data_IF_050243179999
#
_entry.id   IF_050243179999
#
_cell.length_a   1.000
_cell.length_b   1.000
_cell.length_c   1.000
_cell.angle_alpha   90.00
_cell.angle_beta   90.00
_cell.angle_gamma   90.00
#
_symmetry.space_group_name_H-M   'P 1'
#
loop_
_entity.id
_entity.type
_entity.pdbx_description
1 polymer ?
#
# COMPACT_ATOMS: atom_id res chain seq x y z
N UNK A 1 -27.07 22.58 7.42
CA UNK A 1 -26.26 22.59 8.64
C UNK A 1 -25.50 20.99 8.64
N UNK A 2 -24.41 20.56 8.50
CA UNK A 2 -24.59 19.01 9.18
C UNK A 2 -23.79 19.65 10.69
N UNK A 3 -24.80 18.41 11.26
CA UNK A 3 -24.42 18.32 12.62
C UNK A 3 -23.18 17.95 13.23
N UNK A 4 -22.12 18.44 13.72
CA UNK A 4 -21.14 18.13 14.30
C UNK A 4 -21.39 17.13 15.00
N UNK A 5 -20.64 15.90 14.66
CA UNK A 5 -20.69 14.77 16.09
C UNK A 5 -19.70 14.96 16.72
N UNK A 6 -18.42 15.49 16.56
CA UNK A 6 -17.31 15.59 16.99
C UNK A 6 -16.37 16.81 17.04
N UNK A 7 -15.56 16.83 18.39
CA UNK A 7 -14.78 18.19 18.24
C UNK A 7 -13.34 17.63 18.47
N UNK A 8 -12.88 18.37 17.75
CA UNK A 8 -10.98 17.97 18.25
C UNK A 8 -10.44 19.47 18.81
N UNK A 9 -10.01 19.41 19.81
CA UNK A 9 -9.19 20.80 20.49
C UNK A 9 -7.72 20.33 20.58
N UNK A 10 -6.83 21.17 19.73
CA UNK A 10 -5.27 21.03 20.43
C UNK A 10 -5.45 22.27 21.23
N UNK A 11 -4.19 22.41 22.39
CA UNK A 11 -3.92 23.13 23.21
C UNK A 11 -2.53 23.15 23.47
N UNK A 12 -1.62 24.95 23.21
CA UNK A 12 -0.55 24.95 23.67
C UNK A 12 -0.65 25.35 25.05
N UNK A 13 0.41 24.46 25.85
CA UNK A 13 0.58 24.53 27.53
C UNK A 13 1.47 26.17 27.43
N UNK A 14 1.84 26.81 27.77
CA UNK A 14 2.38 28.01 28.24
C UNK A 14 3.84 27.19 29.22
N UNK A 15 3.46 26.22 30.24
CA UNK A 15 3.93 25.53 30.88
C UNK A 15 3.94 24.27 30.22
N UNK A 16 5.25 23.47 30.70
CA UNK A 16 5.58 21.97 30.60
C UNK A 16 5.19 21.26 31.16
N UNK A 17 4.60 20.17 30.46
CA UNK A 17 3.82 19.02 30.99
C UNK A 17 4.47 18.57 31.49
N UNK A 18 3.94 17.38 32.67
CA UNK A 18 4.36 16.52 33.52
C UNK A 18 4.37 15.19 32.81
N UNK A 19 5.09 14.28 31.70
CA UNK A 19 5.04 13.02 31.64
C UNK A 19 4.45 12.83 29.84
N UNK A 20 4.60 14.03 29.27
CA UNK A 20 4.50 14.06 27.98
C UNK A 20 3.03 14.93 27.74
N UNK A 21 2.31 14.46 26.39
CA UNK A 21 1.27 15.31 25.73
C UNK A 21 0.19 14.84 26.37
N UNK A 22 -0.97 15.88 27.59
CA UNK A 22 -2.26 15.19 27.85
C UNK A 22 -3.20 15.03 26.81
N UNK A 23 -3.80 13.91 26.43
CA UNK A 23 -5.05 13.74 25.70
C UNK A 23 -6.04 13.01 26.53
N UNK A 24 -7.75 13.94 25.85
CA UNK A 24 -8.49 13.70 27.42
C UNK A 24 -10.27 13.52 25.95
N UNK A 25 -10.93 13.01 26.71
CA UNK A 25 -12.44 12.82 26.09
C UNK A 25 -13.10 13.67 27.05
N UNK A 26 -13.51 14.82 26.69
CA UNK A 26 -14.88 15.09 27.12
C UNK A 26 -16.41 14.44 26.55
N UNK A 27 -16.90 13.94 27.17
CA UNK A 27 -18.27 13.54 26.89
C UNK A 27 -19.57 14.07 27.65
N UNK A 28 -19.82 15.34 27.08
CA UNK A 28 -20.74 15.82 27.95
C UNK A 28 -21.95 15.15 27.53
N UNK A 29 -23.04 15.61 28.68
CA UNK A 29 -24.28 14.40 28.35
C UNK A 29 -25.02 15.37 28.02
N UNK A 30 -24.83 16.65 27.84
CA UNK A 30 -25.65 17.44 26.60
C UNK A 30 -24.23 18.05 25.78
N UNK A 31 -23.74 17.98 24.60
CA UNK A 31 -23.13 18.87 23.70
C UNK A 31 -22.36 17.61 22.94
N UNK A 32 -21.35 18.59 22.26
CA UNK A 32 -20.35 17.24 20.87
C UNK A 32 -19.16 16.85 21.77
N UNK A 33 -19.45 15.76 21.71
CA UNK A 33 -17.80 15.07 22.02
C UNK A 33 -16.34 15.49 21.82
N UNK A 34 -16.13 16.04 22.89
CA UNK A 34 -14.54 16.60 22.48
C UNK A 34 -13.40 15.86 22.69
N UNK A 35 -12.14 15.90 21.84
CA UNK A 35 -11.01 15.27 22.15
C UNK A 35 -10.06 16.70 22.40
N UNK A 36 -9.74 16.44 23.64
CA UNK A 36 -8.50 17.84 24.10
C UNK A 36 -7.28 17.34 24.06
N UNK A 37 -5.91 17.99 22.86
CA UNK A 37 -4.67 17.00 23.06
C UNK A 37 -4.19 18.39 23.93
N UNK A 38 -3.91 18.47 24.93
CA UNK A 38 -2.29 20.05 25.58
C UNK A 38 -1.04 19.35 25.28
N UNK A 39 0.13 20.07 24.50
CA UNK A 39 1.10 19.60 24.50
C UNK A 39 2.01 21.25 24.63
N UNK A 40 3.18 20.62 24.70
CA UNK A 40 4.07 21.98 25.23
C UNK A 40 5.05 21.83 24.33
N UNK A 41 5.46 21.06 23.95
CA UNK A 41 6.66 20.54 22.56
C UNK A 41 6.09 20.51 21.22
N UNK A 42 6.33 20.53 20.27
CA UNK A 42 6.21 19.82 19.15
C UNK A 42 6.38 18.27 18.91
N UNK A 43 7.56 18.02 19.49
CA UNK A 43 7.07 16.55 20.07
C UNK A 43 6.52 15.78 21.05
N UNK A 44 5.75 16.21 21.54
CA UNK A 44 4.65 15.98 22.74
C UNK A 44 3.80 16.17 21.42
N UNK A 45 3.33 17.00 20.55
CA UNK A 45 2.17 16.79 20.11
C UNK A 45 2.45 15.56 19.03
N UNK A 46 3.38 15.59 18.46
CA UNK A 46 4.03 14.46 17.01
C UNK A 46 3.75 12.88 17.86
N UNK A 47 4.16 13.20 19.32
CA UNK A 47 4.05 11.87 19.97
C UNK A 47 2.67 11.40 20.85
N UNK A 48 1.43 12.63 20.89
CA UNK A 48 0.57 12.59 21.06
C UNK A 48 -0.48 11.86 19.99
N UNK A 49 -0.51 12.29 18.36
CA UNK A 49 -0.85 11.57 17.71
C UNK A 49 -0.02 10.50 17.10
N UNK A 50 1.38 10.17 17.14
CA UNK A 50 1.24 8.86 17.32
C UNK A 50 0.68 7.79 18.08
N UNK A 51 0.55 8.02 19.70
CA UNK A 51 -0.64 7.58 20.28
C UNK A 51 -1.53 7.02 20.06
N UNK A 52 -2.61 8.48 19.52
CA UNK A 52 -3.80 8.31 19.13
C UNK A 52 -4.25 7.37 17.61
N UNK A 53 -2.90 7.16 16.88
CA UNK A 53 -3.38 5.84 15.90
C UNK A 53 -2.35 4.82 16.49
N UNK A 54 -2.37 4.34 17.85
CA UNK A 54 -1.86 3.36 18.12
C UNK A 54 -2.69 2.44 19.00
N UNK A 55 -3.65 1.33 18.49
CA UNK A 55 -4.51 0.71 19.61
C UNK A 55 -4.29 0.51 20.65
N UNK A 56 -3.53 0.49 21.39
CA UNK A 56 -2.35 -0.03 22.57
C UNK A 56 -2.56 0.87 23.32
N UNK A 57 -2.58 2.48 22.70
CA UNK A 57 -2.62 3.68 23.52
C UNK A 57 -4.07 4.50 23.71
N UNK A 58 -4.96 4.27 22.31
CA UNK A 58 -6.00 4.21 22.29
C UNK A 58 -6.54 3.46 23.25
N UNK A 59 -6.30 2.43 23.64
CA UNK A 59 -7.72 1.93 24.89
C UNK A 59 -7.63 2.80 26.56
N UNK A 60 -6.15 3.58 26.21
CA UNK A 60 -6.19 3.91 27.80
C UNK A 60 -7.08 5.20 27.27
N UNK A 61 -7.64 6.14 26.54
CA UNK A 61 -8.67 6.62 26.57
C UNK A 61 -9.93 6.30 26.67
N UNK A 62 -10.33 4.99 26.99
CA UNK A 62 -11.70 4.72 27.79
C UNK A 62 -11.44 5.29 29.39
N UNK A 63 -10.62 5.66 30.22
CA UNK A 63 -10.21 6.26 31.51
C UNK A 63 -10.92 8.05 31.30
N UNK A 64 -10.78 8.63 30.33
CA UNK A 64 -11.50 9.82 29.73
C UNK A 64 -10.42 10.62 29.84
N UNK A 65 -9.00 10.25 30.33
CA UNK A 65 -7.76 10.76 30.02
C UNK A 65 -6.83 9.80 30.05
N UNK A 66 -5.74 10.11 29.37
CA UNK A 66 -3.79 9.43 29.32
C UNK A 66 -2.76 10.68 29.00
N UNK A 67 -2.20 10.25 29.24
CA UNK A 67 -0.51 10.80 29.60
C UNK A 67 0.38 10.23 28.52
N UNK A 68 0.06 10.93 27.33
CA UNK A 68 0.77 10.01 26.19
C UNK A 68 2.54 10.63 25.99
N UNK A 69 3.56 9.58 26.73
CA UNK A 69 4.78 10.16 26.11
C UNK A 69 5.69 11.00 25.47
N UNK A 70 6.62 11.59 25.51
CA UNK A 70 6.88 12.94 24.70
C UNK A 70 7.85 11.52 23.28
N UNK A 71 7.79 10.22 23.40
CA UNK A 71 8.27 9.72 22.42
C UNK A 71 7.81 8.21 22.24
N UNK A 72 6.60 8.28 21.38
CA UNK A 72 5.75 7.37 20.62
C UNK A 72 5.97 7.01 19.28
N UNK A 73 6.41 5.78 18.90
CA UNK A 73 6.95 5.65 17.95
C UNK A 73 5.75 5.46 16.81
N UNK A 74 6.14 5.89 15.46
CA UNK A 74 4.93 5.78 14.59
C UNK A 74 4.13 4.41 14.37
N UNK A 75 3.20 3.66 14.06
CA UNK A 75 2.80 2.71 14.30
C UNK A 75 3.47 1.99 13.15
N UNK A 76 3.70 0.45 13.14
CA UNK A 76 4.34 -0.14 11.85
C UNK A 76 3.08 -0.46 10.55
N UNK A 77 1.51 -0.14 11.19
CA UNK A 77 1.25 -0.10 9.85
C UNK A 77 1.13 1.16 9.29
N UNK A 78 1.60 1.83 9.60
CA UNK A 78 1.69 3.47 9.17
C UNK A 78 2.93 3.68 8.38
N UNK A 79 3.67 2.18 8.42
CA UNK A 79 4.80 2.85 7.71
C UNK A 79 4.48 2.23 6.05
N UNK A 80 5.46 3.38 5.67
CA UNK A 80 5.12 3.67 3.90
C UNK A 80 5.23 2.85 3.02
N UNK A 81 4.64 1.87 2.89
CA UNK A 81 4.54 0.36 1.69
C UNK A 81 4.76 0.89 -0.35
N UNK A 82 6.19 1.26 0.14
CA UNK A 82 6.10 1.69 -1.69
C UNK A 82 5.85 0.63 -2.57
N UNK A 83 5.46 0.87 -3.65
CA UNK A 83 5.10 -0.72 -4.54
C UNK A 83 5.72 -0.16 -5.82
N UNK A 84 6.80 -0.92 -6.29
CA UNK A 84 7.35 -0.89 -7.26
C UNK A 84 7.38 -1.91 -7.93
N UNK A 85 7.28 -2.97 -7.15
CA UNK A 85 7.42 -5.22 -7.67
C UNK A 85 6.50 -5.92 -6.99
N UNK A 86 6.08 -6.91 -7.89
CA UNK A 86 5.21 -7.82 -7.51
C UNK A 86 5.30 -8.36 -6.38
N UNK A 87 6.83 -8.52 -5.71
CA UNK A 87 7.19 -9.18 -4.41
C UNK A 87 6.69 -7.71 -3.46
N UNK A 88 6.47 -6.28 -3.31
CA UNK A 88 5.86 -5.58 -2.80
C UNK A 88 4.62 -5.89 -2.35
N UNK A 89 4.04 -6.55 -3.41
CA UNK A 89 2.30 -7.09 -2.75
C UNK A 89 2.65 -8.34 -2.24
N UNK A 90 3.39 -8.75 -2.06
CA UNK A 90 3.36 -9.95 -1.16
C UNK A 90 3.65 -11.31 -2.21
N UNK A 91 3.81 -10.61 -3.00
CA UNK A 91 3.54 -12.16 -3.97
C UNK A 91 5.43 -12.69 -4.16
N UNK A 92 5.30 -13.84 -3.88
CA UNK A 92 6.56 -15.11 -3.86
C UNK A 92 6.94 -15.34 -5.43
N UNK A 93 8.22 -15.42 -5.56
CA UNK A 93 8.58 -16.24 -7.02
C UNK A 93 7.92 -17.46 -7.02
N UNK A 94 7.40 -17.37 -8.19
CA UNK A 94 7.14 -18.72 -9.02
C UNK A 94 7.09 -19.37 -10.38
N UNK A 95 7.16 -20.70 -10.23
CA UNK A 95 7.68 -21.49 -11.54
C UNK A 95 6.08 -21.27 -12.41
N UNK A 96 5.83 -21.08 -13.76
CA UNK A 96 5.11 -21.44 -14.36
C UNK A 96 5.40 -22.55 -15.75
N UNK A 97 4.67 -23.61 -15.12
CA UNK A 97 4.45 -24.41 -16.10
C UNK A 97 3.10 -24.27 -16.71
N UNK A 98 2.70 -25.67 -17.49
CA UNK A 98 1.24 -25.89 -18.14
C UNK A 98 0.45 -24.89 -17.51
N UNK A 99 0.65 -24.20 -16.75
CA UNK A 99 -0.62 -23.86 -16.58
C UNK A 99 -0.59 -22.24 -16.13
N UNK A 100 -1.76 -21.56 -16.61
CA UNK A 100 -1.90 -20.45 -16.24
C UNK A 100 -1.94 -19.92 -14.86
N UNK A 101 -1.48 -19.11 -14.08
CA UNK A 101 -0.83 -18.36 -12.96
C UNK A 101 -2.11 -17.25 -12.89
N UNK A 102 -2.87 -17.00 -12.07
CA UNK A 102 -3.51 -15.61 -11.61
C UNK A 102 -3.05 -15.08 -10.47
N UNK A 103 -2.85 -14.08 -10.76
CA UNK A 103 -2.26 -13.22 -9.71
C UNK A 103 -3.47 -12.10 -9.22
N UNK A 104 -3.51 -11.70 -8.03
CA UNK A 104 -4.24 -10.94 -7.40
C UNK A 104 -3.24 -9.43 -7.03
N UNK A 105 -3.42 -7.98 -7.45
CA UNK A 105 -2.40 -6.87 -7.26
C UNK A 105 -3.88 -6.32 -6.89
N UNK A 106 -3.56 -6.31 -5.11
CA UNK A 106 -4.19 -5.28 -4.64
C UNK A 106 -3.45 -3.89 -4.15
N UNK A 107 -3.42 -2.94 -4.22
CA UNK A 107 -3.13 -1.86 -4.38
C UNK A 107 -4.20 -0.65 -3.20
N UNK A 108 -3.49 -0.46 -2.64
CA UNK A 108 -4.27 0.80 -1.82
C UNK A 108 -5.74 1.10 -2.10
N UNK A 109 -6.50 1.00 -1.45
CA UNK A 109 -7.94 1.38 -1.73
C UNK A 109 -8.04 2.91 -1.64
N UNK A 110 -7.08 3.89 -0.98
CA UNK A 110 -7.00 4.76 -1.51
C UNK A 110 -6.56 6.10 -2.43
N UNK A 111 -6.00 5.15 -3.43
CA UNK A 111 -5.42 5.32 -4.66
C UNK A 111 -6.79 5.93 -5.61
N UNK A 112 -6.39 6.29 -6.47
CA UNK A 112 -7.69 6.98 -7.57
C UNK A 112 -6.22 6.42 -9.19
N UNK A 113 -6.52 5.20 -9.79
CA UNK A 113 -6.50 5.21 -11.33
C UNK A 113 -6.52 6.74 -11.55
N UNK A 114 -4.87 6.87 -12.86
CA UNK A 114 -4.81 8.00 -13.35
C UNK A 114 -5.01 7.90 -14.40
N UNK A 115 -4.32 6.28 -14.68
CA UNK A 115 -3.69 6.29 -15.88
C UNK A 115 -3.67 4.20 -16.11
N UNK A 116 -3.34 3.72 -17.13
CA UNK A 116 -3.31 2.44 -17.30
C UNK A 116 -2.27 2.07 -16.18
N UNK A 117 -2.62 0.51 -15.73
CA UNK A 117 -1.67 -0.31 -14.59
C UNK A 117 -0.40 -0.82 -15.85
N UNK A 118 0.21 -0.19 -15.98
CA UNK A 118 1.99 -0.77 -16.85
C UNK A 118 3.20 -1.39 -15.67
N UNK A 119 3.90 -2.07 -16.45
CA UNK A 119 4.98 -3.14 -15.46
C UNK A 119 5.74 -4.08 -16.57
N UNK A 120 6.43 -4.14 -16.04
CA UNK A 120 7.42 -5.46 -16.86
C UNK A 120 8.00 -6.76 -15.82
N UNK A 121 7.34 -8.34 -16.48
CA UNK A 121 7.76 -9.13 -15.99
C UNK A 121 9.12 -9.44 -16.46
N UNK A 122 9.67 -9.88 -15.66
CA UNK A 122 11.09 -10.94 -14.92
C UNK A 122 11.04 -12.32 -14.90
N UNK A 123 11.67 -12.61 -16.04
CA UNK A 123 11.90 -13.95 -16.10
C UNK A 123 12.97 -14.53 -16.29
N UNK A 124 13.74 -15.98 -15.73
CA UNK A 124 14.46 -16.96 -16.49
C UNK A 124 13.96 -17.99 -17.24
N UNK A 125 14.35 -18.11 -18.29
CA UNK A 125 13.96 -19.10 -19.10
C UNK A 125 14.95 -20.40 -18.88
N UNK A 126 14.21 -21.47 -18.87
CA UNK A 126 15.60 -22.89 -19.70
C UNK A 126 15.84 -22.75 -21.05
N UNK A 127 16.48 -22.89 -21.48
CA UNK A 127 17.21 -23.21 -22.72
C UNK A 127 16.24 -24.63 -23.13
N UNK A 128 16.01 -24.54 -25.02
CA UNK A 128 15.74 -25.73 -25.29
C UNK A 128 14.25 -26.05 -25.64
N UNK A 129 13.59 -24.17 -25.51
CA UNK A 129 12.05 -23.91 -25.71
C UNK A 129 12.13 -24.08 -27.26
N UNK A 130 11.29 -25.10 -27.42
CA UNK A 130 10.77 -25.10 -29.16
C UNK A 130 10.13 -23.97 -30.02
N UNK A 131 10.40 -23.66 -30.85
CA UNK A 131 9.46 -22.14 -31.79
C UNK A 131 8.08 -22.21 -31.83
N UNK A 132 7.73 -21.60 -31.29
CA UNK A 132 6.06 -21.39 -30.91
C UNK A 132 5.82 -21.13 -29.63
N UNK A 133 6.93 -21.36 -28.67
CA UNK A 133 6.94 -21.25 -27.08
C UNK A 133 6.77 -19.85 -27.24
N UNK A 134 5.56 -19.69 -26.17
CA UNK A 134 5.23 -17.91 -25.33
C UNK A 134 4.64 -18.35 -24.51
N UNK A 135 5.19 -16.48 -23.59
CA UNK A 135 4.22 -16.31 -22.47
C UNK A 135 3.62 -15.12 -23.01
N UNK A 136 2.04 -15.41 -22.23
CA UNK A 136 1.15 -14.14 -22.59
C UNK A 136 0.90 -13.92 -21.30
N UNK A 137 0.80 -12.39 -21.07
CA UNK A 137 -0.21 -11.69 -19.77
C UNK A 137 -1.58 -11.26 -19.83
N UNK A 138 -2.16 -11.23 -19.32
CA UNK A 138 -3.58 -11.08 -19.56
C UNK A 138 -3.57 -9.99 -18.05
N UNK A 139 -3.95 -8.86 -18.37
CA UNK A 139 -4.83 -7.67 -17.08
C UNK A 139 -6.41 -7.31 -17.08
N UNK A 140 -7.01 -7.70 -15.64
CA UNK A 140 -8.73 -7.94 -16.16
C UNK A 140 -9.24 -8.34 -17.44
N UNK A 141 -8.88 -9.66 -17.74
CA UNK A 141 -9.50 -10.24 -19.03
C UNK A 141 -8.99 -9.50 -20.06
N UNK A 142 -8.41 -8.46 -20.15
CA UNK A 142 -7.35 -7.89 -21.29
C UNK A 142 -6.41 -8.39 -21.63
N UNK A 143 -5.72 -8.83 -23.14
CA UNK A 143 -4.38 -8.80 -23.74
C UNK A 143 -3.72 -7.61 -23.06
N UNK A 144 -2.57 -7.87 -22.06
CA UNK A 144 -1.53 -6.79 -21.40
C UNK A 144 -0.01 -7.25 -22.21
N UNK A 145 -0.14 -8.14 -22.29
CA UNK A 145 1.54 -8.43 -23.18
C UNK A 145 1.98 -9.49 -23.45
N UNK A 146 2.77 -10.04 -24.29
CA UNK A 146 3.54 -11.62 -24.83
C UNK A 146 4.67 -11.75 -25.42
N UNK A 147 5.41 -12.21 -24.90
CA UNK A 147 6.72 -12.70 -25.30
C UNK A 147 7.11 -14.17 -25.66
N UNK A 148 8.19 -14.25 -26.99
CA UNK A 148 8.17 -15.53 -27.60
C UNK A 148 9.65 -16.00 -26.39
N UNK A 149 9.38 -17.42 -25.90
CA UNK A 149 10.19 -17.78 -24.92
C UNK A 149 11.29 -19.15 -25.52
N UNK A 150 10.84 -18.87 -27.24
CA UNK A 150 11.64 -20.41 -27.73
C UNK A 150 13.42 -19.47 -27.66
N UNK A 151 14.42 -19.92 -27.23
CA UNK A 151 15.85 -19.94 -27.40
C UNK A 151 16.63 -21.51 -27.18
N UNK A 152 17.92 -21.21 -27.54
CA UNK A 152 18.80 -22.56 -28.09
C UNK A 152 20.22 -21.98 -27.76
N UNK A 153 19.88 -21.39 -26.46
CA UNK A 153 20.92 -21.28 -25.45
C UNK A 153 21.98 -22.40 -25.35
N UNK A 154 22.89 -22.10 -24.34
CA UNK A 154 23.54 -22.97 -23.41
C UNK A 154 22.82 -23.05 -22.17
N UNK A 155 22.85 -21.46 -21.86
CA UNK A 155 22.29 -21.03 -20.44
C UNK A 155 21.25 -20.80 -20.24
N UNK A 156 20.53 -21.40 -18.85
CA UNK A 156 19.22 -20.25 -18.62
C UNK A 156 19.23 -18.91 -18.72
N UNK A 157 18.05 -18.45 -19.74
CA UNK A 157 18.27 -16.88 -19.76
C UNK A 157 17.20 -15.74 -19.07
N UNK A 158 17.79 -14.78 -18.57
CA UNK A 158 17.09 -13.43 -18.35
C UNK A 158 16.63 -12.54 -19.39
N UNK A 159 15.06 -12.78 -19.21
CA UNK A 159 14.39 -11.83 -19.88
C UNK A 159 13.10 -10.95 -19.54
N UNK A 160 13.07 -10.18 -20.27
CA UNK A 160 11.66 -9.15 -19.39
C UNK A 160 10.72 -8.57 -20.62
N UNK A 161 9.26 -8.47 -20.32
CA UNK A 161 8.30 -8.27 -21.44
C UNK A 161 7.33 -6.89 -20.62
N UNK A 162 7.43 -6.14 -21.22
CA UNK A 162 6.10 -5.27 -21.12
C UNK A 162 4.87 -5.78 -21.17
N UNK A 163 4.07 -5.42 -19.79
CA UNK A 163 2.60 -5.42 -19.66
C UNK A 163 2.29 -4.32 -19.39
N UNK A 164 0.60 -3.94 -19.81
CA UNK A 164 0.21 -2.58 -20.09
C UNK A 164 -1.39 -2.96 -19.73
N UNK A 165 -2.04 -2.85 -19.17
CA UNK A 165 -3.36 -2.84 -18.85
C UNK A 165 -4.12 -2.20 -20.36
N UNK A 166 -4.91 -2.85 -20.28
CA UNK A 166 -6.10 -2.43 -21.93
C UNK A 166 -6.95 -1.19 -21.89
N UNK A 167 -7.26 -1.15 -20.11
CA UNK A 167 -8.12 0.34 -20.11
C UNK A 167 -7.42 0.77 -18.72
N UNK A 168 -8.11 2.14 -18.21
CA UNK A 168 -8.05 2.82 -16.91
C UNK A 168 -8.78 2.21 -16.04
N UNK A 169 -8.67 1.19 -14.84
CA UNK A 169 -9.29 1.20 -14.06
C UNK A 169 -10.23 2.05 -12.73
N UNK A 170 -10.98 1.81 -12.58
CA UNK A 170 -12.42 2.53 -11.58
C UNK A 170 -11.54 2.03 -10.00
N UNK A 171 -10.96 1.02 -10.00
CA UNK A 171 -10.52 0.27 -8.89
C UNK A 171 -9.34 -0.22 -9.09
N UNK A 172 -8.38 0.09 -7.71
CA UNK A 172 -7.25 -0.41 -7.37
C UNK A 172 -7.17 -1.86 -7.02
N UNK A 173 -7.67 -2.79 -7.90
CA UNK A 173 -7.65 -4.27 -7.60
C UNK A 173 -7.48 -4.79 -9.07
N UNK A 174 -6.46 -5.70 -9.19
CA UNK A 174 -6.40 -6.05 -10.50
C UNK A 174 -5.74 -7.87 -10.53
N UNK A 175 -6.82 -8.42 -11.79
CA UNK A 175 -6.34 -10.01 -12.05
C UNK A 175 -5.22 -9.56 -13.11
N UNK A 176 -4.14 -10.45 -12.46
CA UNK A 176 -3.09 -10.53 -13.72
C UNK A 176 -2.86 -11.94 -13.49
N UNK A 177 -3.37 -12.40 -15.41
CA UNK A 177 -2.75 -13.51 -14.99
C UNK A 177 -2.29 -14.37 -16.70
N UNK A 178 -0.94 -14.92 -15.76
CA UNK A 178 -0.08 -14.76 -16.88
C UNK A 178 -0.27 -16.61 -17.39
N UNK A 179 -0.07 -16.95 -18.46
CA UNK A 179 -0.14 -17.96 -19.35
C UNK A 179 0.99 -18.21 -19.81
N UNK A 180 1.51 -19.87 -19.87
CA UNK A 180 2.38 -20.17 -20.79
C UNK A 180 2.13 -21.53 -21.61
N UNK A 181 2.36 -20.96 -23.00
CA UNK A 181 2.32 -22.01 -23.99
C UNK A 181 3.49 -22.28 -23.81
N UNK A 182 3.93 -23.95 -23.50
CA UNK A 182 5.28 -24.56 -24.02
C UNK A 182 5.07 -25.65 -24.92
N UNK A 183 5.89 -25.32 -25.65
CA UNK A 183 6.21 -26.44 -26.72
C UNK A 183 7.82 -27.16 -26.78
N UNK A 184 8.10 -28.41 -26.03
CA UNK A 184 9.21 -29.31 -25.44
C UNK A 184 8.96 -30.53 -26.00
N UNK A 185 10.24 -31.17 -26.58
CA UNK A 185 10.33 -32.44 -26.80
C UNK A 185 10.85 -33.09 -26.00
N UNK A 186 9.31 -34.27 -25.26
CA UNK A 186 9.51 -34.78 -24.06
C UNK A 186 10.67 -35.61 -24.40
N UNK A 187 11.38 -36.15 -25.26
CA UNK A 187 12.93 -36.80 -25.45
C UNK A 187 13.83 -35.68 -24.95
N UNK A 188 13.99 -34.68 -25.24
CA UNK A 188 15.35 -33.90 -24.90
C UNK A 188 14.73 -32.83 -23.47
N UNK A 189 13.71 -32.66 -23.36
CA UNK A 189 13.52 -32.06 -21.51
C UNK A 189 12.21 -32.46 -20.85
N UNK A 190 12.01 -33.58 -20.90
CA UNK A 190 11.41 -34.12 -19.50
C UNK A 190 10.86 -33.84 -18.50
N UNK A 191 11.71 -32.36 -18.06
CA UNK A 191 11.78 -31.84 -16.82
C UNK A 191 10.72 -30.28 -17.52
N UNK A 192 10.86 -30.25 -19.09
CA UNK A 192 10.62 -28.42 -19.68
C UNK A 192 9.75 -28.32 -18.78
N UNK A 193 8.87 -28.47 -17.92
CA UNK A 193 7.31 -28.54 -16.86
C UNK A 193 7.56 -26.88 -16.29
N UNK A 194 8.62 -27.10 -15.80
CA UNK A 194 9.40 -25.71 -15.04
C UNK A 194 9.89 -24.76 -15.58
N UNK A 195 9.97 -24.71 -17.25
CA UNK A 195 10.91 -23.86 -17.64
C UNK A 195 10.95 -22.49 -17.66
N UNK A 196 9.80 -22.08 -17.23
CA UNK A 196 10.15 -20.49 -16.78
C UNK A 196 9.85 -20.17 -15.11
N UNK A 197 10.75 -19.09 -15.03
CA UNK A 197 10.73 -18.88 -13.30
C UNK A 197 10.45 -17.29 -13.56
N UNK A 198 9.24 -16.85 -12.56
CA UNK A 198 8.85 -15.39 -12.65
C UNK A 198 9.93 -14.77 -11.36
N UNK A 199 11.03 -14.10 -11.43
CA UNK A 199 11.17 -12.93 -10.59
C UNK A 199 10.14 -11.92 -10.43
N UNK A 200 10.25 -11.95 -8.91
CA UNK A 200 9.06 -11.14 -8.04
C UNK A 200 9.72 -9.80 -8.35
N UNK A 201 10.87 -10.15 -7.49
CA UNK A 201 11.38 -8.44 -7.55
C UNK A 201 12.09 -7.83 -8.29
N UNK A 202 12.41 -8.70 -9.21
CA UNK A 202 12.85 -8.06 -10.50
C UNK A 202 11.56 -7.37 -11.34
N UNK A 203 10.49 -8.19 -11.20
CA UNK A 203 9.12 -7.69 -12.26
C UNK A 203 8.54 -6.25 -11.07
N UNK A 204 8.76 -5.61 -12.08
CA UNK A 204 7.90 -3.90 -11.82
C UNK A 204 6.76 -3.95 -12.07
N UNK A 205 5.88 -3.29 -11.41
CA UNK A 205 4.25 -3.14 -11.31
C UNK A 205 4.69 -1.20 -10.86
N UNK A 206 3.32 -0.57 -11.79
CA UNK A 206 3.18 0.77 -11.45
C UNK A 206 2.32 1.19 -12.20
N UNK A 207 1.34 1.88 -10.98
CA UNK A 207 -0.26 1.65 -11.26
C UNK A 207 -0.07 3.78 -10.88
N UNK A 208 -0.32 4.57 -12.27
CA UNK A 208 -0.17 6.07 -11.90
C UNK A 208 -1.13 6.34 -11.50
N UNK A 209 -1.27 7.17 -10.45
CA UNK A 209 -2.65 7.53 -9.28
C UNK A 209 -2.72 8.80 -9.01
N UNK A 210 -3.44 9.67 -8.61
CA UNK A 210 -3.94 10.85 -7.44
C UNK A 210 -4.47 9.94 -6.09
N UNK A 211 -4.01 10.97 -5.08
CA UNK A 211 -5.26 10.33 -4.13
C UNK A 211 -6.44 10.78 -4.20
N UNK A 212 -7.38 9.93 -3.84
CA UNK A 212 -9.28 10.53 -3.74
C UNK A 212 -9.28 11.67 -3.05
N UNK A 213 -10.07 12.69 -3.18
CA UNK A 213 -10.23 13.88 -3.31
C UNK A 213 -10.66 14.42 -2.10
N UNK A 214 -10.80 13.47 -1.08
CA UNK A 214 -10.54 13.14 0.34
C UNK A 214 -9.45 13.52 0.94
N UNK A 215 -9.03 12.42 0.80
CA UNK A 215 -7.56 11.98 1.54
C UNK A 215 -6.32 12.48 0.76
N UNK A 216 -6.27 13.15 -0.28
CA UNK A 216 -5.61 13.94 -1.06
C UNK A 216 -5.21 15.59 0.34
N UNK A 217 -6.45 15.94 0.37
CA UNK A 217 -6.82 16.83 1.11
C UNK A 217 -6.00 16.44 1.75
N UNK A 218 -6.43 15.69 2.89
CA UNK A 218 -6.23 15.15 4.22
C UNK A 218 -4.77 14.95 4.60
N UNK A 219 -3.56 14.19 3.44
CA UNK A 219 -2.37 13.98 3.45
C UNK A 219 -1.72 15.29 3.23
N UNK A 220 -2.24 16.66 2.70
CA UNK A 220 -1.00 18.02 2.25
C UNK A 220 -1.70 18.34 3.47
N UNK A 221 -2.87 18.71 4.30
CA UNK A 221 -3.15 19.01 5.57
C UNK A 221 -1.99 18.36 6.72
N UNK A 222 -1.85 17.15 6.98
CA UNK A 222 -1.10 16.36 7.82
C UNK A 222 0.68 16.40 7.56
N UNK A 223 1.18 17.09 6.19
CA UNK A 223 2.94 16.60 6.10
C UNK A 223 3.10 17.77 4.78
N UNK A 224 4.22 18.69 4.88
CA UNK A 224 4.59 19.01 3.87
C UNK A 224 4.97 18.46 2.12
N UNK A 225 5.09 16.63 2.83
CA UNK A 225 5.36 15.78 1.98
C UNK A 225 3.90 15.25 2.17
N UNK A 226 3.09 14.89 1.52
CA UNK A 226 2.21 14.16 1.55
C UNK A 226 2.08 12.34 1.56
N UNK A 227 2.31 11.81 2.70
CA UNK A 227 2.52 10.35 2.77
C UNK A 227 0.95 9.51 3.67
N UNK A 228 1.46 8.32 2.85
CA UNK A 228 -0.48 7.74 2.51
C UNK A 228 0.18 6.47 3.88
N UNK A 229 -0.31 6.43 4.97
CA UNK A 229 -0.37 5.61 5.74
C UNK A 229 -1.20 4.21 4.95
N UNK A 230 -1.53 3.14 4.83
CA UNK A 230 -2.30 2.21 4.47
C UNK A 230 -3.01 1.74 6.60
N UNK A 231 -4.43 1.79 6.33
CA UNK A 231 -4.71 1.45 7.45
C UNK A 231 -5.64 0.78 7.10
N UNK A 232 -5.66 -0.48 7.81
CA UNK A 232 -6.66 -1.74 7.92
C UNK A 232 -7.88 -1.85 8.45
N UNK A 233 -7.41 -0.57 9.43
CA UNK A 233 -8.87 -0.65 10.52
C UNK A 233 -9.45 0.98 10.31
N UNK A 234 -10.73 0.77 9.00
CA UNK A 234 -11.22 1.85 8.93
C UNK A 234 -11.51 3.06 9.77
N UNK A 235 -11.32 3.12 11.40
CA UNK A 235 -11.84 4.24 11.78
C UNK A 235 -10.32 4.95 12.56
N UNK A 236 -8.90 4.08 12.61
CA UNK A 236 -7.97 4.74 12.83
C UNK A 236 -7.52 6.07 11.98
N UNK A 237 -7.79 5.57 10.18
CA UNK A 237 -7.37 6.43 9.18
C UNK A 237 -7.96 8.23 9.26
N UNK A 238 -9.46 8.27 9.72
CA UNK A 238 -10.33 9.33 10.46
C UNK A 238 -9.52 9.96 11.41
N UNK A 239 -9.19 9.75 12.91
CA UNK A 239 -8.84 9.84 13.88
C UNK A 239 -7.37 10.76 13.89
N UNK A 240 -6.48 10.19 12.84
CA UNK A 240 -5.43 10.31 12.83
C UNK A 240 -5.34 11.59 11.56
N UNK A 241 -6.57 11.55 10.72
CA UNK A 241 -6.48 13.10 9.57
C UNK A 241 -6.90 13.64 10.93
N UNK A 242 -8.40 14.06 11.63
CA UNK A 242 -8.36 15.07 12.47
C UNK A 242 -7.69 15.57 13.40
N UNK A 243 -6.61 14.59 13.85
CA UNK A 243 -5.84 14.92 14.45
C UNK A 243 -4.52 15.76 14.41
N UNK A 244 -4.06 15.27 13.09
CA UNK A 244 -2.80 16.05 12.69
C UNK A 244 -3.53 17.57 11.91
N UNK A 245 -4.81 17.64 11.21
CA UNK A 245 -5.01 18.63 10.61
C UNK A 245 -5.46 19.80 11.67
N UNK A 246 -5.08 19.14 13.05
CA UNK A 246 -5.36 20.54 14.26
C UNK A 246 -4.21 20.50 14.60
N UNK A 247 -3.27 19.77 14.28
CA UNK A 247 -2.00 19.89 14.78
C UNK A 247 -0.92 20.85 13.92
N UNK A 248 -1.38 20.64 12.82
CA UNK A 248 -0.48 21.68 11.86
C UNK A 248 -0.72 22.64 11.82
N UNK A 249 -1.94 23.18 12.01
CA UNK A 249 -2.93 24.50 12.10
C UNK A 249 -2.12 25.46 13.49
N UNK A 250 -1.67 24.27 14.16
CA UNK A 250 -1.05 24.98 15.25
C UNK A 250 1.00 25.40 15.53
N UNK A 251 1.35 24.93 14.23
CA UNK A 251 2.83 24.63 14.10
C UNK A 251 3.07 25.67 13.75
#
# INVERSE_FOLDING_TARGET
NPETNFIIEVIRSASPLKGGALVQIAKPAEGVPTLSITYHTPQELTAAINGLINPTYVQQLDTGSAIFPTTISAPAWAQFKKIDTLADLGIQDFRLNHAEKNLFLDFPAVWQPTDILQGQIALRIQSGLLQGSNITAWINGGLAGSMKTADLASDPVNRQFNIFAKEISNTTNFSLKLENSVIANSQCLPNAHGSLWVDTAKSTVKLPHKLKNGIAALSMTLATKPTIAIDDQSGALNIAIILGQVAKNML
#
